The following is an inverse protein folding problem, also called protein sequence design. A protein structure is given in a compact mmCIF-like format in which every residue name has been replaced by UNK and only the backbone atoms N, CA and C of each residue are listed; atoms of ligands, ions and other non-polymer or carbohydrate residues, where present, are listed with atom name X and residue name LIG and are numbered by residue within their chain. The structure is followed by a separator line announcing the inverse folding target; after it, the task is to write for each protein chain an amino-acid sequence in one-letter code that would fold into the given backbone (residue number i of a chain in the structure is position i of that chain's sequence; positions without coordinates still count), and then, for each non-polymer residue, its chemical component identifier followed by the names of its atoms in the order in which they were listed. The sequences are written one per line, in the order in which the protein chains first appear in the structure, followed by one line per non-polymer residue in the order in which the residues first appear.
data_IF_612160038024
#
_entry.id   IF_612160038024
#
_cell.length_a   1.000
_cell.length_b   1.000
_cell.length_c   1.000
_cell.angle_alpha   90.00
_cell.angle_beta   90.00
_cell.angle_gamma   90.00
#
_symmetry.space_group_name_H-M   'P 1'
#
loop_
_entity.id
_entity.type
_entity.pdbx_description
1 polymer ?
#
# COMPACT_ATOMS: atom_id res chain seq x y z
N UNK A 1 -36.60 82.66 24.72
CA UNK A 1 -37.89 82.03 24.03
C UNK A 1 -37.44 81.10 23.26
N UNK A 2 -38.47 80.27 23.89
CA UNK A 2 -38.09 78.78 23.45
C UNK A 2 -38.60 78.61 21.65
N UNK A 3 -38.06 77.41 20.96
CA UNK A 3 -38.76 76.89 19.98
C UNK A 3 -37.68 75.98 19.47
N UNK A 4 -37.93 74.84 19.93
CA UNK A 4 -37.62 73.74 18.85
C UNK A 4 -38.49 73.05 18.30
N UNK A 5 -38.96 72.35 17.07
CA UNK A 5 -37.58 71.74 16.54
C UNK A 5 -38.06 71.41 14.69
N UNK A 6 -36.85 71.10 13.95
CA UNK A 6 -37.42 69.73 13.30
C UNK A 6 -36.05 69.12 12.23
N UNK A 7 -36.22 68.20 12.34
CA UNK A 7 -34.81 67.00 12.04
C UNK A 7 -35.12 66.72 10.54
N UNK A 8 -33.74 66.77 9.79
CA UNK A 8 -33.78 65.29 9.03
C UNK A 8 -31.80 65.19 8.91
N UNK A 9 -31.75 64.18 9.05
CA UNK A 9 -30.97 63.59 9.21
C UNK A 9 -30.67 62.68 7.40
N UNK A 10 -29.67 63.78 6.96
CA UNK A 10 -29.04 62.90 5.77
C UNK A 10 -28.35 61.55 6.12
N UNK A 11 -28.81 60.25 6.53
CA UNK A 11 -28.27 59.53 6.56
C UNK A 11 -27.10 59.25 5.27
N UNK A 12 -25.80 59.09 5.38
CA UNK A 12 -24.99 59.06 4.36
C UNK A 12 -24.74 57.13 4.71
N UNK A 13 -25.36 56.07 3.90
CA UNK A 13 -25.30 55.22 3.75
C UNK A 13 -24.31 54.99 2.40
N UNK A 14 -22.99 54.78 3.13
CA UNK A 14 -21.51 54.27 2.15
C UNK A 14 -21.03 53.08 2.80
N UNK A 15 -21.68 52.13 1.58
CA UNK A 15 -21.61 50.88 0.97
C UNK A 15 -19.94 49.78 1.75
N UNK A 16 -19.98 49.17 2.84
CA UNK A 16 -19.07 48.52 2.66
C UNK A 16 -18.67 47.38 1.70
N UNK A 17 -18.17 47.59 0.90
CA UNK A 17 -17.89 46.20 -0.22
C UNK A 17 -16.91 45.21 0.74
N UNK A 18 -17.94 44.25 1.12
CA UNK A 18 -17.03 42.85 1.58
C UNK A 18 -16.49 42.64 0.34
N UNK A 19 -15.01 42.53 -0.18
CA UNK A 19 -14.07 41.69 -0.75
C UNK A 19 -13.85 40.20 -0.31
N UNK A 20 -15.09 39.60 -0.51
CA UNK A 20 -15.02 38.01 -0.58
C UNK A 20 -14.01 37.43 -1.54
N UNK A 21 -12.55 37.69 -1.42
CA UNK A 21 -11.98 36.60 -2.00
C UNK A 21 -12.00 35.30 -2.34
N UNK A 22 -13.34 35.27 -3.57
CA UNK A 22 -13.50 33.32 -3.76
C UNK A 22 -12.58 32.82 -3.78
N UNK A 23 -11.31 31.86 -3.11
CA UNK A 23 -10.77 31.09 -3.94
C UNK A 23 -11.22 30.07 -4.38
N UNK A 24 -11.28 30.98 -5.74
CA UNK A 24 -12.00 29.28 -7.42
C UNK A 24 -10.42 28.88 -7.37
N UNK A 25 -10.91 27.35 -7.08
CA UNK A 25 -9.62 26.31 -7.51
C UNK A 25 -9.22 27.08 -8.53
N UNK A 26 -8.15 27.23 -9.21
CA UNK A 26 -7.47 27.38 -10.13
C UNK A 26 -7.69 25.99 -11.21
N UNK A 27 -8.23 26.33 -12.52
CA UNK A 27 -8.23 25.42 -13.39
C UNK A 27 -7.10 24.34 -13.82
N UNK A 28 -7.00 23.07 -13.43
CA UNK A 28 -5.90 22.56 -13.45
C UNK A 28 -5.81 22.43 -15.23
N UNK A 29 -4.55 22.95 -15.42
CA UNK A 29 -3.78 23.07 -16.67
C UNK A 29 -3.85 21.33 -17.01
N UNK A 30 -4.15 21.12 -17.91
CA UNK A 30 -3.49 19.46 -18.90
C UNK A 30 -2.65 19.35 -19.47
N UNK A 31 -1.60 19.04 -18.74
CA UNK A 31 -0.23 18.64 -19.07
C UNK A 31 -0.34 18.04 -20.31
N UNK A 32 0.69 18.37 -21.22
CA UNK A 32 0.86 17.80 -22.46
C UNK A 32 1.68 16.74 -22.48
N UNK A 33 0.81 15.37 -22.82
CA UNK A 33 1.47 13.65 -21.89
C UNK A 33 1.85 13.67 -23.30
N UNK A 34 3.06 13.05 -23.29
CA UNK A 34 3.88 12.87 -24.64
C UNK A 34 3.37 11.33 -24.91
N UNK A 35 2.77 10.37 -24.13
CA UNK A 35 1.98 9.22 -23.93
C UNK A 35 0.41 9.03 -23.34
N UNK A 36 -0.94 9.20 -23.94
CA UNK A 36 -1.84 8.94 -23.42
C UNK A 36 -2.42 7.71 -23.07
N UNK A 37 -2.26 6.49 -24.07
CA UNK A 37 -2.39 5.35 -23.78
C UNK A 37 -1.41 4.39 -23.04
N UNK A 38 -1.78 3.98 -22.01
CA UNK A 38 -1.50 3.33 -20.80
C UNK A 38 -1.76 1.84 -20.90
N UNK A 39 -0.82 0.71 -20.33
CA UNK A 39 -0.93 -0.23 -20.18
C UNK A 39 -0.42 -0.74 -18.44
N UNK A 40 -1.48 -1.04 -18.07
CA UNK A 40 -0.19 -1.11 -16.36
C UNK A 40 -1.40 -2.32 -15.65
N UNK A 41 0.11 -3.49 -15.23
CA UNK A 41 -0.08 -4.30 -15.09
C UNK A 41 -0.69 -4.39 -12.74
N UNK A 42 -1.31 -5.56 -12.44
CA UNK A 42 -1.69 -5.32 -11.30
C UNK A 42 -1.99 -7.29 -10.71
N UNK A 43 -1.16 -7.04 -9.43
CA UNK A 43 -1.96 -8.64 -9.10
C UNK A 43 -3.07 -8.09 -8.18
N UNK A 44 -4.49 -9.47 -7.80
CA UNK A 44 -5.56 -8.97 -7.39
C UNK A 44 -5.34 -9.24 -5.78
N UNK A 45 -4.88 -8.18 -5.30
CA UNK A 45 -4.59 -8.30 -4.07
C UNK A 45 -5.99 -6.90 -3.96
N UNK A 46 -6.13 -6.34 -2.43
CA UNK A 46 -6.22 -5.22 -2.37
C UNK A 46 -5.79 -3.72 -1.97
N UNK A 47 -4.15 -4.15 -2.17
CA UNK A 47 -3.51 -2.90 -2.29
C UNK A 47 -3.38 -2.09 -3.88
N UNK A 48 -4.15 -2.88 -4.69
CA UNK A 48 -4.18 -2.39 -6.14
C UNK A 48 -5.47 -1.01 -6.23
N UNK A 49 -6.04 -1.21 -5.48
CA UNK A 49 -7.38 -0.37 -5.06
C UNK A 49 -7.02 0.96 -6.14
N UNK A 50 -6.22 1.51 -5.59
CA UNK A 50 -5.95 2.93 -6.21
C UNK A 50 -5.85 2.96 -7.52
N UNK A 51 -5.25 2.23 -8.39
CA UNK A 51 -5.35 1.86 -9.78
C UNK A 51 -6.50 1.64 -9.77
N UNK A 52 -7.35 0.62 -9.26
CA UNK A 52 -8.63 0.48 -9.71
C UNK A 52 -9.64 1.52 -10.01
N UNK A 53 -9.34 2.53 -8.39
CA UNK A 53 -10.20 3.44 -8.33
C UNK A 53 -9.98 4.62 -9.55
N UNK A 54 -9.14 4.50 -9.27
CA UNK A 54 -8.51 5.76 -10.68
C UNK A 54 -9.27 5.97 -12.28
N UNK A 55 -9.04 4.49 -12.63
CA UNK A 55 -9.78 3.96 -13.42
C UNK A 55 -11.34 4.28 -13.66
N UNK A 56 -11.86 3.59 -12.40
CA UNK A 56 -13.41 3.94 -12.34
C UNK A 56 -13.97 4.93 -11.94
N UNK A 57 -13.18 5.58 -11.44
CA UNK A 57 -13.54 7.01 -11.05
C UNK A 57 -13.15 8.20 -12.12
N UNK A 58 -12.76 7.80 -13.30
CA UNK A 58 -12.40 9.07 -14.22
C UNK A 58 -10.87 9.71 -14.07
N UNK A 59 -10.51 9.84 -13.03
CA UNK A 59 -9.34 10.28 -12.83
C UNK A 59 -7.84 9.88 -13.46
N UNK A 60 -7.82 8.95 -14.02
CA UNK A 60 -7.08 9.34 -14.67
C UNK A 60 -7.34 9.85 -16.49
N UNK A 61 -8.57 10.09 -16.77
CA UNK A 61 -9.17 10.66 -17.83
C UNK A 61 -9.18 12.31 -17.61
N UNK A 62 -9.53 11.89 -16.11
CA UNK A 62 -9.16 14.37 -16.09
C UNK A 62 -7.64 14.47 -16.06
N UNK A 63 -6.70 13.69 -15.93
CA UNK A 63 -5.24 13.73 -16.34
C UNK A 63 -5.04 13.93 -17.90
N UNK A 64 -5.70 13.02 -18.39
CA UNK A 64 -5.21 13.12 -19.99
C UNK A 64 -5.55 11.75 -20.70
N UNK A 65 -5.35 11.26 -19.19
CA UNK A 65 -4.57 8.91 -19.52
C UNK A 65 -5.67 8.57 -19.98
N UNK A 66 -5.62 7.40 -20.79
CA UNK A 66 -6.09 6.21 -21.06
C UNK A 66 -5.81 5.05 -20.58
N UNK A 67 -6.11 4.50 -19.20
CA UNK A 67 -5.26 3.22 -18.98
C UNK A 67 -6.13 1.97 -19.11
N UNK A 68 -5.38 1.15 -19.81
CA UNK A 68 -5.94 -0.41 -19.46
C UNK A 68 -5.51 -1.24 -18.09
N UNK A 69 -5.92 -1.79 -17.49
CA UNK A 69 -5.49 -2.30 -16.04
C UNK A 69 -5.76 -3.65 -16.56
N UNK A 70 -4.75 -4.36 -16.70
CA UNK A 70 -4.34 -5.86 -17.11
C UNK A 70 -3.97 -6.92 -15.33
N UNK A 71 -4.94 -7.81 -15.47
CA UNK A 71 -4.51 -8.64 -14.15
C UNK A 71 -3.48 -9.45 -14.14
N UNK A 72 -2.12 -9.77 -13.73
CA UNK A 72 -0.68 -10.59 -14.12
C UNK A 72 -1.38 -11.65 -12.97
N UNK A 73 -0.29 -12.72 -13.61
CA UNK A 73 -0.59 -14.71 -12.97
C UNK A 73 -0.01 -14.27 -11.39
N UNK A 74 1.60 -13.97 -11.25
CA UNK A 74 2.64 -13.73 -10.63
C UNK A 74 3.46 -12.57 -10.63
N UNK A 75 4.24 -11.99 -9.26
CA UNK A 75 5.49 -11.14 -9.80
C UNK A 75 5.89 -11.13 -10.19
N UNK A 76 6.77 -12.11 -10.65
CA UNK A 76 7.63 -12.09 -11.59
C UNK A 76 6.87 -12.18 -12.97
N UNK A 77 6.11 -12.33 -13.45
CA UNK A 77 5.95 -12.53 -14.70
C UNK A 77 5.02 -10.27 -14.92
N UNK A 78 4.69 -10.18 -13.81
CA UNK A 78 4.05 -8.65 -14.14
C UNK A 78 5.42 -7.55 -13.87
N UNK A 79 6.65 -8.09 -13.13
CA UNK A 79 7.87 -7.28 -13.50
C UNK A 79 8.68 -7.59 -14.43
N UNK A 80 8.83 -8.93 -15.49
CA UNK A 80 9.22 -9.27 -16.77
C UNK A 80 8.24 -8.46 -17.78
N UNK A 81 6.90 -8.21 -17.45
CA UNK A 81 6.27 -7.52 -18.89
C UNK A 81 6.47 -5.95 -18.28
N UNK A 82 6.64 -5.74 -17.04
CA UNK A 82 7.07 -3.82 -17.11
C UNK A 82 8.55 -3.94 -18.05
N UNK A 83 9.44 -4.70 -17.30
CA UNK A 83 10.76 -4.38 -18.32
C UNK A 83 10.73 -4.83 -20.09
N UNK A 84 10.04 -5.50 -20.36
CA UNK A 84 10.03 -5.83 -21.92
C UNK A 84 9.31 -4.72 -22.60
N UNK A 85 8.41 -3.70 -21.56
CA UNK A 85 7.83 -3.26 -22.38
C UNK A 85 6.36 -3.09 -22.67
N UNK A 86 5.70 -4.59 -22.64
CA UNK A 86 4.28 -5.35 -22.71
C UNK A 86 3.48 -4.44 -21.60
N UNK A 87 4.11 -4.00 -20.48
CA UNK A 87 3.32 -2.75 -19.77
C UNK A 87 4.10 -1.77 -19.04
N UNK A 88 3.82 -0.31 -19.56
CA UNK A 88 3.94 0.49 -19.46
C UNK A 88 4.26 0.98 -17.90
N UNK A 89 3.80 0.35 -16.80
CA UNK A 89 3.91 0.53 -15.10
C UNK A 89 2.90 -0.77 -14.88
N UNK A 90 2.77 -0.90 -13.24
CA UNK A 90 2.32 -1.80 -12.51
C UNK A 90 2.31 -1.19 -11.08
N UNK A 91 1.20 -1.94 -10.33
CA UNK A 91 1.08 -2.37 -9.17
C UNK A 91 2.21 -3.24 -8.72
N UNK A 92 3.02 -3.47 -7.95
CA UNK A 92 4.54 -3.97 -7.35
C UNK A 92 5.11 -3.98 -5.87
N UNK A 93 5.41 -4.86 -5.79
CA UNK A 93 5.91 -5.16 -4.59
C UNK A 93 7.64 -4.21 -4.74
N UNK A 94 7.75 -3.39 -3.02
CA UNK A 94 8.31 -2.27 -3.23
C UNK A 94 9.79 -2.97 -3.66
N UNK A 95 10.21 -3.98 -3.28
CA UNK A 95 11.74 -4.58 -3.31
C UNK A 95 11.81 -4.36 -4.95
N UNK A 96 11.01 -4.64 -5.82
CA UNK A 96 10.90 -5.10 -7.56
C UNK A 96 11.69 -4.13 -8.10
N UNK A 97 11.09 -3.21 -7.89
CA UNK A 97 12.62 -1.53 -8.45
C UNK A 97 13.59 -1.76 -7.74
N UNK A 98 13.62 -2.06 -6.74
CA UNK A 98 15.24 -2.09 -5.98
C UNK A 98 16.11 -2.83 -6.58
N UNK A 99 15.40 -4.58 -6.48
CA UNK A 99 15.62 -5.23 -7.00
C UNK A 99 16.56 -5.58 -8.20
N UNK A 100 15.15 -5.28 -9.31
CA UNK A 100 15.99 -5.03 -10.14
C UNK A 100 17.07 -4.32 -11.00
N UNK A 101 17.27 -3.08 -10.04
CA UNK A 101 17.97 -1.97 -10.15
C UNK A 101 19.45 -2.67 -10.00
N UNK A 102 19.54 -3.59 -9.16
CA UNK A 102 20.67 -3.71 -8.27
C UNK A 102 21.21 -5.22 -8.85
N UNK A 103 20.52 -5.58 -10.21
CA UNK A 103 20.37 -6.90 -10.51
C UNK A 103 20.21 -8.43 -9.56
N UNK A 104 19.47 -8.10 -8.82
CA UNK A 104 19.31 -9.61 -8.17
C UNK A 104 18.06 -9.99 -8.64
N UNK A 105 17.75 -10.88 -9.29
CA UNK A 105 17.26 -12.18 -10.05
C UNK A 105 17.21 -11.26 -11.61
N UNK A 106 16.73 -10.22 -12.19
CA UNK A 106 16.19 -9.80 -13.55
C UNK A 106 17.10 -8.30 -13.34
N UNK A 107 18.22 -7.76 -14.05
CA UNK A 107 18.67 -6.11 -14.00
C UNK A 107 17.69 -5.84 -15.17
N UNK A 108 16.81 -4.24 -14.71
CA UNK A 108 16.30 -3.78 -15.21
C UNK A 108 16.28 -2.42 -14.07
N UNK A 109 16.47 -1.49 -15.15
CA UNK A 109 16.07 0.09 -14.34
C UNK A 109 14.51 0.45 -14.60
N UNK A 110 13.92 -0.04 -13.04
CA UNK A 110 12.58 0.29 -13.11
C UNK A 110 12.57 1.62 -11.98
N UNK A 111 11.60 2.42 -11.96
CA UNK A 111 11.25 3.37 -10.86
C UNK A 111 9.44 3.37 -10.32
N UNK A 112 9.66 3.98 -9.15
CA UNK A 112 8.06 4.56 -9.04
C UNK A 112 8.37 5.88 -7.99
N UNK A 113 7.43 6.21 -7.80
CA UNK A 113 6.86 7.65 -7.76
C UNK A 113 6.37 7.94 -6.19
N UNK A 114 5.75 7.09 -6.03
CA UNK A 114 4.49 6.47 -4.74
C UNK A 114 4.51 5.36 -4.18
N UNK A 115 4.42 5.02 -2.73
CA UNK A 115 4.02 4.00 -2.37
C UNK A 115 2.53 4.10 -2.60
N UNK A 116 1.83 2.65 -3.00
CA UNK A 116 0.10 2.84 -3.00
C UNK A 116 -0.87 2.64 -1.92
N UNK A 117 0.02 1.47 -0.86
CA UNK A 117 -0.64 1.44 0.41
C UNK A 117 0.15 1.59 1.68
N UNK A 118 0.08 1.08 2.76
CA UNK A 118 0.69 0.79 4.01
C UNK A 118 -0.55 0.07 4.87
N UNK A 119 0.47 -1.02 5.52
CA UNK A 119 -0.10 -2.02 5.76
C UNK A 119 -1.06 -3.24 4.93
N UNK A 120 -2.05 -3.65 5.24
CA UNK A 120 -2.83 -4.93 4.91
C UNK A 120 -2.46 -6.34 4.82
N UNK A 121 -0.94 -6.66 5.10
CA UNK A 121 -0.59 -7.91 4.77
C UNK A 121 -0.93 -8.64 6.16
N UNK A 122 -0.46 -9.25 6.20
CA UNK A 122 -0.80 -11.12 7.21
C UNK A 122 -0.18 -12.15 7.40
N UNK A 123 1.03 -12.33 8.00
CA UNK A 123 1.50 -13.67 8.32
C UNK A 123 0.38 -14.79 9.40
N UNK A 124 0.09 -15.92 8.23
CA UNK A 124 -0.97 -17.12 8.67
C UNK A 124 -0.31 -18.27 9.51
N UNK A 125 -1.16 -19.15 9.64
CA UNK A 125 -0.52 -20.52 10.04
C UNK A 125 -1.65 -21.21 9.86
N UNK A 126 -1.51 -22.70 9.79
CA UNK A 126 -2.12 -23.87 9.62
C UNK A 126 -3.38 -23.35 10.87
N UNK A 127 -4.08 -24.48 11.10
CA UNK A 127 -5.21 -24.02 11.89
C UNK A 127 -4.54 -25.45 13.40
N UNK A 128 -4.09 -26.16 12.46
CA UNK A 128 -3.47 -27.33 13.36
C UNK A 128 -1.98 -26.95 14.57
N UNK A 129 -1.45 -25.91 13.64
CA UNK A 129 -0.19 -24.60 14.31
C UNK A 129 -1.05 -23.86 14.97
N UNK A 130 -2.02 -23.41 14.98
CA UNK A 130 -2.80 -22.20 15.84
C UNK A 130 -3.48 -23.05 17.18
N UNK A 131 -3.72 -24.14 16.92
CA UNK A 131 -4.47 -24.81 17.74
C UNK A 131 -2.87 -25.47 19.37
N UNK A 132 -1.88 -25.77 18.62
CA UNK A 132 -1.12 -25.61 19.48
C UNK A 132 -0.32 -24.68 19.95
N UNK A 133 -0.19 -23.48 19.13
CA UNK A 133 0.56 -21.81 19.67
C UNK A 133 -0.79 -21.52 20.69
N UNK A 134 -2.04 -21.84 20.98
CA UNK A 134 -2.57 -21.03 21.77
C UNK A 134 -2.23 -21.33 23.13
N UNK A 135 -1.57 -22.78 23.23
CA UNK A 135 -1.22 -22.71 25.15
C UNK A 135 0.06 -21.53 25.36
N UNK A 136 0.62 -20.63 24.53
CA UNK A 136 1.69 -20.30 24.84
C UNK A 136 1.36 -18.68 24.05
N UNK A 137 0.04 -18.62 23.77
CA UNK A 137 -0.12 -17.02 23.61
C UNK A 137 -0.80 -16.52 24.81
N UNK A 138 0.01 -15.09 25.27
CA UNK A 138 -0.86 -14.19 26.37
C UNK A 138 -1.97 -14.32 25.79
N UNK A 139 -2.78 -14.18 26.91
CA UNK A 139 -4.55 -13.46 27.03
C UNK A 139 -5.11 -12.46 27.69
N UNK A 140 -5.91 -11.58 27.81
CA UNK A 140 -6.38 -10.71 28.60
C UNK A 140 -7.26 -10.99 29.55
N UNK A 141 -7.82 -10.18 30.58
CA UNK A 141 -8.68 -10.61 31.68
C UNK A 141 -10.04 -10.81 30.60
N UNK A 142 -10.06 -10.90 29.58
CA UNK A 142 -11.42 -11.36 28.62
C UNK A 142 -11.33 -12.29 28.08
N UNK A 143 -9.82 -13.23 28.32
CA UNK A 143 -9.53 -14.54 27.63
C UNK A 143 -9.27 -14.49 25.97
N UNK A 144 -8.63 -13.03 25.56
CA UNK A 144 -8.69 -12.98 24.00
C UNK A 144 -7.21 -13.02 23.91
N UNK A 145 -6.61 -13.40 23.14
CA UNK A 145 -5.54 -13.31 22.41
C UNK A 145 -4.66 -11.41 22.28
N UNK A 146 -3.84 -11.46 23.17
CA UNK A 146 -3.54 -10.27 23.32
C UNK A 146 -2.38 -9.97 22.03
N UNK A 147 -2.83 -8.78 21.12
CA UNK A 147 -2.21 -8.44 19.65
C UNK A 147 -0.75 -7.32 20.15
N UNK A 148 -0.28 -7.30 19.49
CA UNK A 148 0.23 -8.14 18.18
C UNK A 148 1.27 -9.72 18.67
N UNK A 149 0.64 -10.84 17.48
CA UNK A 149 0.89 -12.31 18.61
C UNK A 149 2.11 -12.35 17.89
N UNK A 150 2.77 -12.86 19.05
CA UNK A 150 4.32 -12.66 18.85
C UNK A 150 5.07 -14.04 18.09
N UNK A 151 6.06 -14.26 17.34
CA UNK A 151 6.97 -15.41 16.72
C UNK A 151 6.78 -16.45 18.24
N UNK A 152 7.35 -15.76 19.31
CA UNK A 152 8.09 -16.57 20.60
C UNK A 152 6.16 -17.76 20.86
N UNK A 153 5.02 -17.90 20.51
CA UNK A 153 4.35 -18.62 20.35
C UNK A 153 4.39 -19.91 19.43
N UNK A 154 5.06 -19.52 18.19
CA UNK A 154 5.31 -20.68 17.66
C UNK A 154 7.24 -21.19 17.59
N UNK A 155 7.71 -20.51 18.40
CA UNK A 155 8.93 -21.16 18.33
C UNK A 155 9.19 -22.55 19.38
N UNK A 156 8.36 -23.20 20.55
CA UNK A 156 8.18 -24.53 20.45
C UNK A 156 8.07 -25.42 19.93
N UNK A 157 7.11 -24.92 19.06
CA UNK A 157 6.73 -26.29 17.91
C UNK A 157 7.47 -26.24 16.40
N UNK A 158 8.10 -24.82 16.52
CA UNK A 158 9.40 -24.59 15.24
C UNK A 158 10.56 -25.75 15.66
N UNK A 159 11.14 -25.47 16.69
CA UNK A 159 12.13 -25.92 17.27
C UNK A 159 11.84 -27.86 17.60
N UNK A 160 10.42 -27.89 18.12
CA UNK A 160 10.25 -29.33 17.82
C UNK A 160 10.05 -30.46 16.47
N UNK A 161 9.74 -29.49 15.72
CA UNK A 161 9.52 -29.63 14.18
C UNK A 161 11.04 -29.88 13.49
N UNK A 162 11.83 -29.10 14.14
CA UNK A 162 13.35 -29.20 13.57
C UNK A 162 13.87 -29.95 14.23
N UNK A 163 13.68 -30.40 15.32
CA UNK A 163 14.40 -31.71 16.27
C UNK A 163 13.87 -32.90 15.85
N UNK A 164 12.63 -33.39 15.07
CA UNK A 164 12.19 -34.26 14.25
C UNK A 164 12.60 -34.89 12.79
N UNK A 165 13.34 -33.79 12.63
CA UNK A 165 13.89 -33.57 11.27
C UNK A 165 12.69 -32.91 9.95
N UNK A 166 11.96 -32.68 10.31
CA UNK A 166 10.65 -32.05 9.77
C UNK A 166 10.11 -30.09 10.26
N UNK A 167 11.48 -29.72 9.69
CA UNK A 167 11.35 -27.94 9.65
C UNK A 167 9.69 -27.28 9.22
N UNK A 168 9.26 -26.63 9.67
CA UNK A 168 8.05 -25.71 9.09
C UNK A 168 8.21 -25.18 7.71
N UNK A 169 7.61 -25.69 6.77
CA UNK A 169 7.79 -24.61 5.62
C UNK A 169 6.60 -23.46 5.92
N UNK A 170 7.10 -22.44 5.41
CA UNK A 170 6.50 -20.99 5.56
C UNK A 170 6.47 -20.50 4.08
N UNK A 171 5.29 -19.94 3.00
CA UNK A 171 5.37 -19.74 1.68
C UNK A 171 5.35 -17.69 2.01
N UNK A 172 6.25 -17.66 0.55
CA UNK A 172 6.20 -16.24 0.50
C UNK A 172 5.76 -15.93 -1.17
N UNK A 173 5.39 -15.13 -1.59
CA UNK A 173 4.97 -14.54 -2.99
C UNK A 173 6.37 -14.25 -3.49
N UNK A 174 7.67 -14.07 -3.48
CA UNK A 174 8.24 -12.93 -4.20
C UNK A 174 9.56 -13.00 -3.51
N UNK A 175 10.72 -13.65 -3.43
CA UNK A 175 12.06 -13.15 -2.56
C UNK A 175 12.45 -11.70 -2.25
N UNK A 176 12.26 -10.81 -3.11
CA UNK A 176 12.73 -9.25 -2.76
C UNK A 176 11.09 -8.52 -2.02
N UNK A 177 9.94 -9.48 -2.01
CA UNK A 177 8.44 -9.16 -1.66
C UNK A 177 8.79 -8.56 -0.10
N UNK A 178 7.68 -7.49 0.56
CA UNK A 178 6.93 -7.49 1.73
C UNK A 178 6.89 -8.12 2.74
N UNK A 179 5.78 -9.12 2.39
CA UNK A 179 5.88 -10.21 2.75
C UNK A 179 6.77 -10.98 3.53
N UNK A 180 7.83 -11.49 2.91
CA UNK A 180 9.11 -12.33 3.05
C UNK A 180 10.14 -11.60 3.99
N UNK A 181 10.05 -9.97 4.08
CA UNK A 181 10.55 -9.55 4.94
C UNK A 181 9.94 -9.46 6.35
N UNK A 182 8.85 -9.54 6.35
CA UNK A 182 8.10 -9.32 7.74
C UNK A 182 7.45 -10.61 8.21
N UNK A 183 7.89 -11.92 7.68
CA UNK A 183 7.63 -12.93 8.29
C UNK A 183 9.14 -13.42 8.87
N UNK A 184 9.81 -13.16 7.84
CA UNK A 184 11.30 -12.75 8.42
C UNK A 184 11.66 -12.73 9.56
N UNK A 185 11.12 -11.05 9.73
CA UNK A 185 11.37 -9.93 11.04
C UNK A 185 10.76 -10.57 11.57
N UNK A 186 9.42 -10.97 11.70
CA UNK A 186 8.83 -11.50 12.22
C UNK A 186 8.91 -12.88 13.48
N UNK A 187 10.00 -13.87 12.35
CA UNK A 187 10.64 -15.00 12.97
C UNK A 187 12.00 -14.69 13.81
N UNK A 188 12.46 -13.71 13.86
CA UNK A 188 13.58 -13.36 13.50
C UNK A 188 13.40 -12.79 14.85
N UNK A 189 12.32 -12.00 15.66
CA UNK A 189 12.32 -11.45 17.08
C UNK A 189 12.04 -12.57 17.72
N UNK A 190 11.63 -13.39 17.69
CA UNK A 190 11.89 -14.71 18.31
C UNK A 190 12.53 -15.82 18.39
N UNK A 191 14.07 -15.54 17.43
CA UNK A 191 15.23 -15.86 17.83
C UNK A 191 14.69 -17.44 16.80
N UNK A 192 13.89 -17.71 16.14
CA UNK A 192 13.92 -18.51 15.11
C UNK A 192 14.41 -18.00 13.64
N UNK A 193 15.65 -18.97 13.60
CA UNK A 193 16.15 -18.80 11.63
C UNK A 193 15.70 -19.30 10.96
N UNK A 194 15.03 -18.10 10.05
CA UNK A 194 14.31 -18.57 8.63
C UNK A 194 15.97 -18.69 7.62
N UNK A 195 15.43 -19.86 7.23
CA UNK A 195 16.69 -20.76 6.32
C UNK A 195 16.99 -19.63 4.97
N UNK A 196 17.88 -19.80 3.92
CA UNK A 196 18.02 -19.72 2.95
C UNK A 196 17.25 -19.87 1.79
N UNK A 197 17.07 -19.16 0.59
CA UNK A 197 16.36 -19.77 0.01
C UNK A 197 16.97 -20.47 -1.58
N UNK A 198 17.96 -21.40 -0.93
CA UNK A 198 18.79 -22.18 -2.11
C UNK A 198 19.73 -22.41 -1.44
N UNK A 199 18.90 -23.02 0.07
CA UNK A 199 19.23 -24.67 0.66
C UNK A 199 18.16 -26.28 0.25
#
# INVERSE_FOLDING_TARGET
MFIRPQKRHVTLATTLAAFTLMLAPAPAELLLVEKPDLKFGFIKLTDCAPLVIAKEKGYFEDEGLIVELEAQANWKVLLDRVISGELDGAHMLAGQPIGATVGFGTQAHVVTAYSLDYNGNAITVSNAIWEQMKSSIEKDESSKPIHPISAHALKPIAEQAKAKGNALNMGMVFPVSTHNYEIRYWLAAAGIKPGFYLD
#
